data_IF_736400176775
#
_entry.id   IF_736400176775
#
_cell.length_a   1.000
_cell.length_b   1.000
_cell.length_c   1.000
_cell.angle_alpha   90.00
_cell.angle_beta   90.00
_cell.angle_gamma   90.00
#
_symmetry.space_group_name_H-M   'P 1'
#
loop_
_entity.id
_entity.type
_entity.pdbx_description
1 polymer ?
#
# COMPACT_ATOMS: atom_id res chain seq x y z
N UNK A 1 27.03 10.39 -13.90
CA UNK A 1 25.97 10.10 -14.55
C UNK A 1 24.76 11.22 -15.08
N UNK A 2 23.98 11.63 -16.19
CA UNK A 2 23.88 12.80 -16.56
C UNK A 2 22.12 12.44 -16.70
N UNK A 3 22.02 13.16 -16.09
CA UNK A 3 20.08 13.24 -16.11
C UNK A 3 19.67 14.52 -16.32
N UNK A 4 18.02 13.67 -17.62
CA UNK A 4 17.69 15.24 -18.11
C UNK A 4 16.21 14.90 -17.99
N UNK A 5 15.67 16.82 -17.43
CA UNK A 5 14.10 16.65 -16.77
C UNK A 5 13.94 17.42 -17.98
N UNK A 6 12.56 17.16 -18.22
CA UNK A 6 11.90 17.69 -19.29
C UNK A 6 10.45 18.46 -18.86
N UNK A 7 10.25 19.26 -18.31
CA UNK A 7 9.33 20.03 -17.51
C UNK A 7 8.15 20.52 -18.14
N UNK A 8 8.66 20.57 -19.71
CA UNK A 8 7.51 21.09 -20.53
C UNK A 8 6.62 19.39 -21.63
N UNK A 9 7.61 18.56 -21.04
CA UNK A 9 7.01 17.38 -21.17
C UNK A 9 5.82 16.54 -20.31
N UNK A 10 4.51 16.57 -20.38
CA UNK A 10 4.01 15.47 -19.42
C UNK A 10 4.04 14.30 -20.38
N UNK A 11 4.24 13.55 -19.20
CA UNK A 11 4.10 12.20 -19.13
C UNK A 11 2.70 11.56 -18.56
N UNK A 12 1.55 12.07 -17.80
CA UNK A 12 1.12 11.61 -17.00
C UNK A 12 0.71 12.75 -15.95
N UNK A 13 -0.38 11.41 -14.65
CA UNK A 13 -0.04 12.91 -13.53
C UNK A 13 0.85 11.61 -12.32
N UNK A 14 1.07 12.85 -11.51
CA UNK A 14 2.23 11.86 -10.01
C UNK A 14 0.61 10.88 -9.35
N UNK A 15 0.56 9.59 -9.72
CA UNK A 15 -0.29 8.65 -8.78
C UNK A 15 0.02 8.81 -7.11
N UNK A 16 -0.68 8.22 -6.72
CA UNK A 16 -0.88 7.94 -5.14
C UNK A 16 -0.03 6.93 -4.78
N UNK A 17 1.44 6.99 -4.81
CA UNK A 17 2.24 6.08 -4.21
C UNK A 17 3.22 6.15 -3.00
N UNK A 18 2.10 7.09 -2.05
CA UNK A 18 2.66 7.07 -0.69
C UNK A 18 1.58 7.46 0.11
N UNK A 19 0.67 6.14 -0.57
CA UNK A 19 0.03 6.31 0.85
C UNK A 19 0.21 4.66 1.98
N UNK A 20 -0.30 4.98 3.25
CA UNK A 20 -0.03 4.26 4.05
C UNK A 20 -1.20 3.06 4.54
N UNK A 21 -0.34 2.04 5.62
CA UNK A 21 -1.16 0.90 6.01
C UNK A 21 -1.05 1.52 7.35
N UNK A 22 -2.11 0.91 8.08
CA UNK A 22 -1.97 1.42 9.87
C UNK A 22 -1.96 3.18 9.83
N UNK A 23 -3.21 4.09 9.95
CA UNK A 23 -2.76 5.05 10.20
C UNK A 23 -2.05 5.41 11.77
N UNK A 24 -0.88 6.10 12.03
CA UNK A 24 -0.67 6.96 12.88
C UNK A 24 -1.43 7.27 13.90
N UNK A 25 -1.99 7.12 14.85
CA UNK A 25 -2.37 7.20 16.18
C UNK A 25 -1.94 6.41 17.37
N UNK A 26 -2.27 7.00 18.48
CA UNK A 26 -1.92 6.54 19.82
C UNK A 26 -3.04 6.40 20.58
N UNK A 27 -3.64 5.78 21.71
CA UNK A 27 -4.37 5.72 21.98
C UNK A 27 -5.67 5.98 21.37
N UNK A 28 -6.03 7.31 21.62
CA UNK A 28 -7.43 7.99 21.10
C UNK A 28 -6.35 9.61 20.15
N UNK A 29 -5.53 9.67 20.40
CA UNK A 29 -4.74 10.67 19.98
C UNK A 29 -4.85 10.64 18.32
N UNK A 30 -5.46 11.33 17.81
CA UNK A 30 -5.48 11.59 16.23
C UNK A 30 -4.80 12.96 16.01
N UNK A 31 -4.13 13.28 16.80
CA UNK A 31 -3.17 15.00 15.91
C UNK A 31 -2.38 14.59 15.27
N UNK A 32 -1.63 13.12 15.80
CA UNK A 32 -0.54 12.85 14.43
C UNK A 32 -0.77 12.79 13.20
N UNK A 33 -2.25 12.80 12.41
CA UNK A 33 -2.57 12.86 11.45
C UNK A 33 -2.51 13.57 10.87
N UNK A 34 -2.03 15.17 11.50
CA UNK A 34 -1.23 15.85 11.06
C UNK A 34 0.08 15.87 9.99
N UNK A 35 0.69 15.04 9.95
CA UNK A 35 1.87 14.18 9.37
C UNK A 35 1.32 13.91 8.06
N UNK A 36 -0.04 13.09 7.90
CA UNK A 36 -0.67 12.42 7.02
C UNK A 36 -0.97 13.61 5.71
N UNK A 37 -1.51 15.09 6.28
CA UNK A 37 -1.95 16.04 5.57
C UNK A 37 -0.54 16.47 5.03
N UNK A 38 0.51 16.66 5.97
CA UNK A 38 1.74 17.61 5.53
C UNK A 38 2.17 17.39 4.29
N UNK A 39 2.60 15.52 4.59
CA UNK A 39 2.92 14.62 3.80
C UNK A 39 2.25 14.83 2.20
N UNK A 40 0.96 15.08 2.26
CA UNK A 40 -0.05 15.03 1.23
C UNK A 40 -0.53 13.37 1.28
N UNK A 41 -0.41 12.54 2.23
CA UNK A 41 -0.75 10.85 2.14
C UNK A 41 -2.32 10.76 1.96
N UNK A 42 -2.52 10.28 0.12
CA UNK A 42 -3.84 10.39 -0.39
C UNK A 42 -4.35 9.03 0.35
N UNK A 43 -3.60 8.17 1.07
CA UNK A 43 -5.04 7.21 1.65
C UNK A 43 -4.33 6.41 3.00
N UNK A 44 -5.32 5.77 3.48
CA UNK A 44 -4.19 4.95 5.15
C UNK A 44 -5.13 3.83 4.50
N UNK A 45 -4.88 2.49 4.48
CA UNK A 45 -5.71 0.86 4.28
C UNK A 45 -5.64 0.53 5.95
N UNK A 46 -6.96 0.15 6.01
CA UNK A 46 -7.35 0.12 7.33
C UNK A 46 -7.16 -1.87 7.52
N UNK A 47 -6.13 -2.07 7.72
CA UNK A 47 -5.69 -3.51 7.99
C UNK A 47 -4.53 -3.19 9.62
N UNK A 48 -4.86 -4.33 9.76
CA UNK A 48 -4.31 -4.11 11.88
C UNK A 48 -4.45 -3.07 12.62
N UNK A 49 -5.39 -2.77 12.53
CA UNK A 49 -5.70 -1.35 13.24
C UNK A 49 -5.97 -1.73 14.40
N UNK A 50 -4.82 -1.20 15.31
CA UNK A 50 -5.59 -1.16 16.61
C UNK A 50 -6.14 -0.38 17.46
N UNK A 51 -6.53 -1.19 18.59
CA UNK A 51 -7.41 0.43 19.24
C UNK A 51 -6.62 0.81 20.48
N UNK A 52 -6.95 1.57 21.42
CA UNK A 52 -6.82 2.46 22.34
C UNK A 52 -6.99 1.31 23.54
N UNK A 53 -7.26 0.50 23.60
CA UNK A 53 -7.37 0.11 25.33
C UNK A 53 -7.36 -1.99 24.94
N UNK A 54 -5.79 -1.61 24.53
CA UNK A 54 -5.14 -3.05 24.87
C UNK A 54 -5.60 -4.55 23.95
N UNK A 55 -6.01 -4.18 22.15
CA UNK A 55 -5.83 -5.11 21.16
C UNK A 55 -7.44 -5.29 20.65
N UNK A 56 -8.13 -4.23 20.90
CA UNK A 56 -9.21 -3.98 20.12
C UNK A 56 -9.01 -3.92 18.77
N UNK A 57 -9.76 -4.52 17.90
CA UNK A 57 -9.26 -4.31 16.32
C UNK A 57 -10.50 -3.75 15.74
N UNK A 58 -10.80 -2.59 16.00
CA UNK A 58 -11.84 -1.94 15.91
C UNK A 58 -12.64 -1.97 14.13
N UNK A 59 -12.04 -2.28 13.14
CA UNK A 59 -12.22 -2.18 11.53
C UNK A 59 -12.54 -3.52 11.43
N UNK A 60 -12.37 -4.66 12.09
CA UNK A 60 -12.64 -5.63 11.91
C UNK A 60 -13.87 -5.93 11.78
N UNK A 61 -14.27 -6.89 11.00
CA UNK A 61 -16.13 -6.87 10.75
C UNK A 61 -16.53 -7.61 12.20
N UNK A 62 -16.26 -9.10 12.78
CA UNK A 62 -16.72 -9.10 13.51
C UNK A 62 -16.32 -8.57 15.12
N UNK A 63 -15.82 -7.26 15.21
CA UNK A 63 -15.70 -6.03 16.19
C UNK A 63 -16.83 -4.97 16.20
N UNK A 64 -17.12 -4.77 14.94
CA UNK A 64 -18.27 -3.82 14.33
C UNK A 64 -19.88 -4.91 14.20
N UNK A 65 -19.94 -6.11 13.67
CA UNK A 65 -20.74 -6.35 13.93
C UNK A 65 -20.73 -8.48 15.10
N UNK A 66 -20.59 -8.41 16.56
CA UNK A 66 -20.27 -8.91 17.01
C UNK A 66 -21.17 -10.52 17.10
N UNK A 67 -22.21 -10.31 16.74
CA UNK A 67 -22.99 -11.46 17.08
C UNK A 67 -23.85 -11.83 15.60
N UNK A 68 -22.97 -12.86 15.35
CA UNK A 68 -23.70 -13.42 13.95
C UNK A 68 -24.81 -13.63 13.35
N UNK A 69 -25.39 -14.29 14.75
CA UNK A 69 -27.16 -14.43 14.69
C UNK A 69 -27.57 -13.48 14.70
N UNK A 70 -27.10 -12.30 15.26
CA UNK A 70 -28.11 -10.82 15.10
C UNK A 70 -28.63 -10.49 13.90
N UNK A 71 -30.04 -9.78 14.03
CA UNK A 71 -30.25 -9.24 13.14
C UNK A 71 -29.07 -8.20 12.35
N UNK A 72 -28.96 -8.34 11.10
CA UNK A 72 -27.69 -7.31 10.58
C UNK A 72 -28.31 -5.88 10.19
N UNK A 73 -29.96 -5.95 10.03
CA UNK A 73 -30.75 -5.23 9.71
C UNK A 73 -31.14 -3.66 10.82
N UNK A 74 -30.64 -4.45 12.28
CA UNK A 74 -30.83 -3.55 13.19
C UNK A 74 -29.55 -3.04 13.29
N UNK A 75 -29.52 -1.37 13.51
CA UNK A 75 -28.37 -0.52 14.08
C UNK A 75 -27.65 -1.12 15.01
N UNK A 76 -29.05 -1.71 16.05
CA UNK A 76 -28.11 -1.78 17.75
C UNK A 76 -27.58 -2.93 17.47
N UNK A 77 -27.40 -4.15 16.52
CA UNK A 77 -26.41 -4.91 16.24
C UNK A 77 -25.19 -4.66 15.83
N UNK A 78 -25.09 -3.38 15.45
CA UNK A 78 -23.55 -3.19 15.06
C UNK A 78 -23.03 -1.87 16.25
N UNK A 79 -21.20 -2.15 16.63
CA UNK A 79 -20.93 -1.39 17.59
C UNK A 79 -19.76 -0.40 15.92
N UNK A 80 -19.78 1.31 16.23
CA UNK A 80 -19.20 1.49 15.58
C UNK A 80 -18.32 2.67 15.88
N UNK A 81 -18.67 2.77 17.48
CA UNK A 81 -18.01 3.76 17.95
C UNK A 81 -16.31 4.07 18.08
N UNK A 82 -15.80 3.56 18.24
CA UNK A 82 -13.84 3.27 18.06
C UNK A 82 -13.70 3.62 16.44
N UNK A 83 -14.69 3.15 15.42
CA UNK A 83 -13.99 2.64 14.24
C UNK A 83 -14.50 4.32 13.41
N UNK A 84 -15.75 4.64 13.98
CA UNK A 84 -16.61 6.15 13.56
C UNK A 84 -15.38 7.05 13.96
N UNK A 85 -14.39 7.12 15.28
CA UNK A 85 -13.67 8.00 15.44
C UNK A 85 -12.41 7.88 14.31
N UNK A 86 -12.06 7.35 14.26
CA UNK A 86 -11.13 6.66 13.14
C UNK A 86 -11.40 7.52 11.99
N UNK A 87 -12.36 6.70 11.54
CA UNK A 87 -12.67 6.89 9.54
C UNK A 87 -12.78 8.73 9.81
N UNK A 88 -13.73 9.08 11.20
CA UNK A 88 -13.58 10.78 10.66
C UNK A 88 -12.72 11.54 10.73
N UNK A 89 -11.58 11.29 11.72
CA UNK A 89 -10.35 11.92 12.20
C UNK A 89 -9.61 11.81 10.61
N UNK A 90 -10.03 10.61 10.12
CA UNK A 90 -8.62 10.11 8.53
C UNK A 90 -9.31 11.23 7.85
N UNK A 91 -10.79 11.32 7.39
CA UNK A 91 -11.40 12.26 6.37
C UNK A 91 -11.29 13.68 7.01
N UNK A 92 -11.12 14.45 8.24
CA UNK A 92 -11.07 15.55 8.82
C UNK A 92 -9.66 15.78 7.90
N UNK A 93 -8.49 14.77 8.13
CA UNK A 93 -7.23 15.28 7.73
C UNK A 93 -7.13 14.74 6.24
N UNK A 94 -7.99 14.28 5.32
CA UNK A 94 -7.70 14.41 3.54
C UNK A 94 -7.44 13.41 3.48
N UNK A 95 -7.00 12.18 4.32
CA UNK A 95 -6.53 10.89 3.76
C UNK A 95 -7.56 9.50 4.01
N UNK A 96 -8.47 9.62 2.72
CA UNK A 96 -9.46 8.58 2.91
C UNK A 96 -9.04 7.56 3.36
N UNK A 97 -9.85 6.19 3.69
CA UNK A 97 -9.54 4.87 4.33
C UNK A 97 -9.45 4.28 2.54
N UNK A 98 -8.87 3.17 2.68
CA UNK A 98 -8.97 1.73 1.78
C UNK A 98 -9.31 1.01 3.00
N UNK A 99 -10.55 0.72 3.40
CA UNK A 99 -11.30 -0.32 4.24
C UNK A 99 -11.43 -1.62 3.73
N UNK A 100 -10.79 -2.47 4.83
CA UNK A 100 -10.43 -4.13 4.26
C UNK A 100 -11.61 -4.29 4.97
N UNK A 101 -12.48 -5.14 4.17
CA UNK A 101 -13.83 -5.74 4.80
C UNK A 101 -13.12 -7.43 5.54
N UNK A 102 -12.92 -7.44 6.44
CA UNK A 102 -12.54 -8.94 6.83
C UNK A 102 -11.76 -8.71 8.39
N UNK A 103 -10.97 -9.71 8.86
CA UNK A 103 -10.31 -9.57 9.92
C UNK A 103 -8.68 -9.24 9.85
N UNK A 104 -8.20 -8.81 11.09
CA UNK A 104 -6.70 -8.81 11.92
C UNK A 104 -6.22 -10.26 11.55
N UNK A 105 -4.61 -10.15 11.24
CA UNK A 105 -4.18 -11.44 11.32
C UNK A 105 -3.87 -11.44 12.97
N UNK A 106 -3.30 -10.34 13.73
CA UNK A 106 -3.05 -10.63 15.01
C UNK A 106 -4.26 -10.64 16.17
N UNK A 107 -5.20 -10.54 15.18
CA UNK A 107 -6.44 -10.83 16.13
C UNK A 107 -7.21 -12.26 16.13
N UNK A 108 -5.92 -12.96 16.88
CA UNK A 108 -6.19 -14.51 17.38
C UNK A 108 -6.83 -14.70 18.22
N UNK A 109 -7.87 -13.83 18.79
CA UNK A 109 -8.74 -14.52 19.56
C UNK A 109 -9.95 -15.49 19.76
N UNK A 110 -9.33 -16.30 20.13
CA UNK A 110 -10.57 -17.88 20.54
C UNK A 110 -12.06 -17.57 20.56
N UNK A 111 -12.02 -16.44 21.72
CA UNK A 111 -13.95 -16.17 21.79
C UNK A 111 -14.57 -15.56 20.43
N UNK A 112 -14.12 -15.69 19.46
CA UNK A 112 -14.54 -14.73 18.67
C UNK A 112 -15.57 -15.54 17.13
N UNK A 113 -16.45 -15.60 16.80
CA UNK A 113 -17.41 -16.47 16.82
C UNK A 113 -17.15 -16.75 14.90
N UNK A 114 -16.79 -15.80 14.11
CA UNK A 114 -15.84 -16.01 12.82
C UNK A 114 -14.81 -15.38 12.52
N UNK A 115 -13.99 -15.41 13.58
CA UNK A 115 -12.99 -14.38 13.03
C UNK A 115 -12.24 -14.79 11.66
N UNK A 116 -11.31 -15.67 11.93
CA UNK A 116 -10.28 -16.19 10.45
C UNK A 116 -11.21 -17.39 9.44
N UNK A 117 -12.37 -17.22 10.27
CA UNK A 117 -13.30 -18.90 9.74
C UNK A 117 -14.12 -18.70 8.80
N UNK A 118 -14.50 -19.24 8.06
CA UNK A 118 -15.60 -19.03 6.81
C UNK A 118 -17.11 -18.57 7.85
N UNK A 119 -17.19 -17.23 7.43
CA UNK A 119 -18.71 -17.07 7.69
C UNK A 119 -19.81 -18.28 7.22
N UNK A 120 -20.46 -18.56 8.54
CA UNK A 120 -21.87 -19.85 8.39
C UNK A 120 -22.57 -19.03 6.81
N UNK A 121 -23.11 -18.12 6.42
CA UNK A 121 -23.51 -17.71 5.45
C UNK A 121 -23.03 -16.42 4.95
N UNK A 122 -22.61 -16.60 3.32
CA UNK A 122 -21.59 -15.43 2.78
C UNK A 122 -22.89 -14.54 2.46
N UNK A 123 -24.11 -14.51 2.02
CA UNK A 123 -25.30 -13.64 1.73
C UNK A 123 -25.47 -12.58 2.93
N UNK A 124 -25.30 -13.36 4.43
CA UNK A 124 -25.28 -12.43 5.61
C UNK A 124 -24.04 -11.65 5.85
N UNK A 125 -23.25 -12.21 5.61
CA UNK A 125 -22.18 -11.50 6.04
C UNK A 125 -21.96 -10.17 4.58
N UNK A 126 -22.13 -10.45 3.37
CA UNK A 126 -22.43 -9.32 2.12
C UNK A 126 -23.49 -8.38 2.80
N UNK A 127 -24.11 -8.74 3.26
CA UNK A 127 -25.23 -7.29 3.95
C UNK A 127 -24.44 -6.90 5.00
N UNK A 128 -24.17 -7.22 6.11
CA UNK A 128 -23.42 -6.84 7.03
C UNK A 128 -22.36 -5.75 6.41
N UNK A 129 -21.94 -6.54 5.59
CA UNK A 129 -20.47 -5.19 4.84
C UNK A 129 -21.61 -4.14 3.87
N UNK A 130 -22.47 -4.68 3.13
CA UNK A 130 -23.28 -3.83 3.18
C UNK A 130 -23.91 -2.09 3.96
N UNK A 131 -23.96 -2.59 5.28
CA UNK A 131 -24.67 -1.90 6.27
C UNK A 131 -23.07 -1.17 6.76
N UNK A 132 -22.40 -1.43 7.02
CA UNK A 132 -21.01 -0.84 7.16
C UNK A 132 -20.91 0.35 5.92
N UNK A 133 -20.87 -0.05 4.69
CA UNK A 133 -21.03 0.84 3.71
C UNK A 133 -21.85 1.89 3.63
N UNK A 134 -23.03 1.82 3.85
CA UNK A 134 -24.48 2.77 4.35
C UNK A 134 -24.11 3.61 5.75
N UNK A 135 -23.40 3.06 6.66
CA UNK A 135 -23.04 3.91 7.82
C UNK A 135 -22.30 5.14 7.13
N UNK A 136 -20.81 4.59 6.86
CA UNK A 136 -20.00 5.48 6.28
C UNK A 136 -20.38 6.34 5.10
N UNK A 137 -20.97 6.35 4.31
CA UNK A 137 -21.44 7.07 3.06
C UNK A 137 -23.09 7.12 2.58
N UNK A 138 -24.09 6.69 3.40
CA UNK A 138 -25.79 6.86 3.38
C UNK A 138 -25.75 7.64 4.44
N UNK A 139 -25.60 7.90 5.67
CA UNK A 139 -26.32 7.86 6.74
C UNK A 139 -26.59 6.70 7.74
N UNK A 140 -26.83 5.61 7.26
CA UNK A 140 -27.35 4.42 7.97
C UNK A 140 -26.82 4.64 9.51
N UNK A 141 -27.88 4.68 10.49
CA UNK A 141 -27.35 4.33 11.91
C UNK A 141 -26.53 5.29 12.33
N UNK A 142 -27.28 6.59 11.99
CA UNK A 142 -26.12 7.50 12.70
C UNK A 142 -25.15 7.86 11.96
N UNK A 143 -24.92 7.53 10.78
CA UNK A 143 -23.96 7.77 9.97
C UNK A 143 -23.18 8.66 9.36
N UNK A 144 -22.37 8.59 8.25
CA UNK A 144 -21.78 9.52 7.59
C UNK A 144 -22.01 9.74 6.09
N UNK A 145 -21.54 10.26 5.44
CA UNK A 145 -21.61 10.93 3.84
C UNK A 145 -20.32 11.48 3.67
N UNK A 146 -19.55 10.14 3.88
CA UNK A 146 -17.97 10.10 3.41
C UNK A 146 -17.87 10.16 1.93
N UNK A 147 -18.46 9.15 1.72
CA UNK A 147 -17.69 8.84 0.23
C UNK A 147 -16.73 7.93 0.26
N UNK A 148 -16.92 6.82 1.06
CA UNK A 148 -15.13 6.17 0.55
C UNK A 148 -15.45 5.01 -0.52
N UNK A 149 -14.48 5.57 -1.54
CA UNK A 149 -14.07 5.07 -2.54
C UNK A 149 -14.31 3.51 -2.78
N UNK A 150 -12.90 2.87 -2.19
CA UNK A 150 -12.54 1.33 -1.94
C UNK A 150 -12.38 0.72 -0.33
N UNK A 151 -13.12 -0.39 -0.97
CA UNK A 151 -13.42 -1.25 -0.30
C UNK A 151 -12.72 -2.99 -0.71
N UNK A 152 -12.01 -3.10 0.44
CA UNK A 152 -11.50 -4.25 -0.18
C UNK A 152 -11.60 -5.82 0.68
N UNK A 153 -12.22 -6.68 0.05
CA UNK A 153 -12.48 -8.25 0.61
C UNK A 153 -11.22 -8.95 0.86
N UNK A 154 -11.62 -8.83 2.43
CA UNK A 154 -10.51 -9.55 3.03
C UNK A 154 -9.21 -8.88 3.02
N UNK A 155 -8.12 -9.69 3.55
CA UNK A 155 -6.68 -9.61 3.30
C UNK A 155 -5.89 -11.43 3.48
N UNK A 156 -4.60 -11.15 2.88
CA UNK A 156 -3.72 -12.80 2.56
C UNK A 156 -4.97 -14.10 2.88
N UNK A 157 -6.05 -13.95 1.77
CA UNK A 157 -6.49 -15.31 1.83
C UNK A 157 -5.93 -16.59 1.52
N UNK A 158 -4.42 -16.65 0.72
CA UNK A 158 -3.22 -17.43 0.56
C UNK A 158 -2.20 -17.12 1.39
N UNK A 159 -2.47 -16.42 2.06
CA UNK A 159 -1.44 -16.52 3.34
C UNK A 159 -1.20 -17.91 4.43
N UNK A 160 -1.46 -19.34 3.17
CA UNK A 160 -0.49 -20.24 3.82
C UNK A 160 -1.16 -21.68 3.18
N UNK A 161 -0.84 -22.98 3.43
CA UNK A 161 -1.59 -23.81 3.19
C UNK A 161 -3.14 -24.36 3.81
N UNK A 162 -4.45 -24.69 2.85
CA UNK A 162 -5.36 -24.88 3.80
C UNK A 162 -5.04 -25.98 5.10
N UNK A 163 -5.86 -25.22 6.28
CA UNK A 163 -5.66 -25.76 7.45
C UNK A 163 -4.12 -25.03 8.65
N UNK A 164 -3.74 -24.28 7.55
CA UNK A 164 -2.08 -24.75 8.06
C UNK A 164 -2.68 -22.40 7.93
N UNK A 165 -3.45 -21.71 7.12
CA UNK A 165 -3.46 -20.42 7.09
C UNK A 165 -3.94 -19.58 8.48
N UNK A 166 -3.18 -18.47 8.39
CA UNK A 166 -3.03 -17.33 9.71
C UNK A 166 -4.57 -16.48 9.17
N UNK A 167 -5.22 -16.61 7.82
CA UNK A 167 -5.96 -15.13 7.63
C UNK A 167 -7.13 -15.84 7.24
N UNK A 168 -7.30 -16.99 6.95
CA UNK A 168 -8.60 -18.26 6.30
C UNK A 168 -8.57 -19.57 6.42
N UNK A 169 -8.91 -19.92 7.62
CA UNK A 169 -9.35 -21.13 7.51
C UNK A 169 -10.36 -22.53 6.83
N UNK A 170 -11.01 -21.79 5.85
CA UNK A 170 -11.48 -21.87 4.69
C UNK A 170 -10.74 -22.96 3.63
N UNK A 171 -11.21 -23.64 2.43
CA UNK A 171 -10.56 -23.81 1.49
C UNK A 171 -10.60 -22.71 0.23
N UNK A 172 -9.64 -22.74 -0.34
CA UNK A 172 -9.76 -21.19 -1.63
C UNK A 172 -10.98 -21.23 -2.31
N UNK A 173 -11.54 -22.01 -2.67
CA UNK A 173 -12.87 -22.20 -3.37
C UNK A 173 -14.03 -21.55 -2.90
N UNK A 174 -13.50 -21.85 -0.71
CA UNK A 174 -15.09 -21.14 -0.31
C UNK A 174 -14.57 -19.73 0.31
N UNK A 175 -13.27 -19.23 -0.13
CA UNK A 175 -13.15 -17.85 -0.69
C UNK A 175 -13.49 -17.32 -1.52
N UNK A 176 -13.34 -18.10 -2.57
CA UNK A 176 -13.88 -17.22 -3.86
C UNK A 176 -15.21 -17.13 -3.81
N UNK A 177 -15.96 -17.90 -3.39
CA UNK A 177 -17.09 -17.82 -3.17
C UNK A 177 -17.49 -16.79 -2.35
N UNK A 178 -16.76 -16.63 -1.25
CA UNK A 178 -17.48 -15.50 -0.44
C UNK A 178 -17.19 -14.07 -1.10
N UNK A 179 -16.14 -13.93 -1.82
CA UNK A 179 -15.51 -12.97 -2.53
C UNK A 179 -16.59 -12.45 -3.65
N UNK A 180 -17.07 -13.65 -4.27
CA UNK A 180 -17.70 -13.28 -5.51
C UNK A 180 -19.59 -13.20 -4.77
N UNK A 181 -20.13 -13.66 -3.83
CA UNK A 181 -21.39 -13.10 -3.67
C UNK A 181 -21.02 -11.90 -2.77
N UNK A 182 -20.23 -11.53 -2.45
CA UNK A 182 -20.16 -10.44 -1.57
C UNK A 182 -19.79 -9.44 -2.62
N UNK A 183 -19.20 -9.34 -3.76
CA UNK A 183 -19.03 -8.50 -4.37
C UNK A 183 -20.18 -8.21 -5.35
N UNK A 184 -20.75 -9.56 -5.86
CA UNK A 184 -21.96 -9.32 -6.42
C UNK A 184 -22.91 -8.18 -6.16
N UNK A 185 -23.37 -8.64 -4.61
CA UNK A 185 -24.29 -8.23 -3.32
C UNK A 185 -23.85 -6.94 -3.56
N UNK A 186 -21.99 -6.23 -3.40
CA UNK A 186 -22.14 -4.66 -2.91
C UNK A 186 -22.26 -4.15 -4.32
N UNK A 187 -21.72 -4.61 -5.20
CA UNK A 187 -22.29 -3.89 -6.79
C UNK A 187 -23.70 -3.84 -7.13
N UNK A 188 -24.56 -4.84 -7.41
CA UNK A 188 -25.79 -4.39 -6.84
C UNK A 188 -25.91 -3.19 -5.94
N UNK A 189 -26.07 -3.27 -4.86
CA UNK A 189 -26.35 -1.97 -3.74
C UNK A 189 -25.79 -1.07 -4.33
N UNK A 190 -24.96 -0.66 -4.97
CA UNK A 190 -23.91 0.97 -4.77
C UNK A 190 -23.37 1.16 -6.40
N UNK A 191 -23.61 0.30 -6.93
CA UNK A 191 -22.89 0.41 -8.60
C UNK A 191 -21.08 1.02 -8.58
N UNK A 192 -21.61 2.05 -9.27
CA UNK A 192 -20.23 2.71 -9.46
C UNK A 192 -19.77 3.70 -8.57
N UNK A 193 -20.49 4.08 -8.12
CA UNK A 193 -20.66 4.86 -6.42
C UNK A 193 -18.94 4.56 -5.74
N UNK A 194 -18.97 2.92 -5.47
CA UNK A 194 -17.60 2.12 -4.94
C UNK A 194 -16.89 1.16 -5.90
N UNK A 195 -15.88 1.34 -5.57
CA UNK A 195 -14.80 0.02 -5.89
C UNK A 195 -14.74 -1.12 -4.32
N UNK A 196 -14.83 -1.98 -5.89
CA UNK A 196 -14.89 -3.32 -4.50
C UNK A 196 -13.70 -4.71 -5.48
N UNK A 197 -13.09 -4.81 -4.22
CA UNK A 197 -11.15 -5.26 -5.29
C UNK A 197 -11.26 -6.33 -3.73
N UNK A 198 -10.12 -6.96 -4.28
CA UNK A 198 -9.01 -7.91 -3.26
C UNK A 198 -8.03 -8.40 -3.96
N UNK A 199 -7.47 -9.05 -4.00
CA UNK A 199 -7.40 -10.03 -2.38
C UNK A 199 -6.39 -10.12 -0.81
N UNK A 200 -5.84 -9.00 -1.42
CA UNK A 200 -4.20 -8.60 -1.10
C UNK A 200 -3.81 -9.88 -0.95
N UNK A 201 -3.41 -10.16 -2.06
CA UNK A 201 -2.66 -11.49 -2.11
C UNK A 201 -0.79 -11.27 -1.29
N UNK A 202 -0.90 -12.05 -0.59
CA UNK A 202 0.55 -12.55 0.61
C UNK A 202 1.79 -12.29 -0.34
N UNK A 203 1.89 -12.03 -1.65
CA UNK A 203 3.45 -12.39 -2.62
C UNK A 203 3.27 -12.88 -3.44
N UNK A 204 4.37 -13.02 -5.06
CA UNK A 204 4.79 -13.63 -5.80
C UNK A 204 6.06 -14.36 -5.32
N UNK A 205 6.73 -15.02 -4.33
CA UNK A 205 7.60 -14.84 -4.33
C UNK A 205 7.96 -16.21 -4.93
N UNK A 206 7.29 -16.75 -5.13
CA UNK A 206 7.51 -18.43 -5.97
C UNK A 206 8.53 -18.21 -7.73
N UNK A 207 7.89 -16.89 -8.05
CA UNK A 207 8.45 -16.24 -9.44
C UNK A 207 9.76 -16.53 -9.67
N UNK A 208 10.53 -16.34 -8.64
CA UNK A 208 11.74 -16.03 -8.66
C UNK A 208 12.58 -17.60 -8.46
N UNK A 209 11.81 -18.56 -8.25
CA UNK A 209 12.06 -20.02 -8.29
C UNK A 209 12.34 -20.65 -9.80
N UNK A 210 11.28 -19.93 -10.00
CA UNK A 210 11.74 -20.51 -11.74
C UNK A 210 11.38 -19.07 -12.73
N UNK A 211 12.05 -18.35 -12.86
CA UNK A 211 12.05 -17.14 -13.25
C UNK A 211 11.56 -16.96 -14.49
N UNK A 212 12.37 -18.38 -15.53
CA UNK A 212 12.00 -18.12 -17.15
C UNK A 212 10.69 -18.62 -17.72
N UNK A 213 9.99 -19.08 -16.54
CA UNK A 213 8.65 -19.68 -16.85
C UNK A 213 7.79 -18.86 -16.77
N UNK A 214 7.82 -17.74 -15.66
CA UNK A 214 7.21 -16.83 -15.46
C UNK A 214 7.68 -15.33 -16.18
N UNK A 215 8.87 -15.17 -17.07
CA UNK A 215 9.33 -14.01 -17.91
C UNK A 215 9.98 -13.92 -16.87
N UNK A 216 10.90 -13.78 -15.84
CA UNK A 216 11.17 -12.65 -15.09
C UNK A 216 12.53 -13.29 -15.62
N UNK A 217 13.47 -12.42 -15.83
CA UNK A 217 15.11 -12.35 -15.83
C UNK A 217 16.03 -12.92 -14.76
N UNK A 218 16.70 -13.60 -14.66
CA UNK A 218 17.26 -15.13 -14.57
C UNK A 218 18.31 -14.16 -13.62
N UNK A 219 19.13 -13.12 -14.44
CA UNK A 219 19.81 -12.21 -13.28
C UNK A 219 19.37 -11.46 -12.07
N UNK A 220 18.08 -11.28 -12.39
CA UNK A 220 17.43 -10.47 -11.35
C UNK A 220 17.37 -10.87 -9.88
N UNK A 221 17.02 -12.56 -9.81
CA UNK A 221 16.68 -13.19 -9.06
C UNK A 221 17.98 -13.93 -8.20
N UNK A 222 19.40 -13.47 -8.50
CA UNK A 222 20.45 -13.97 -8.06
C UNK A 222 21.26 -13.35 -7.15
N UNK A 223 21.42 -11.89 -7.53
CA UNK A 223 21.88 -10.99 -6.69
C UNK A 223 21.55 -10.58 -5.40
N UNK A 224 19.90 -10.07 -4.86
CA UNK A 224 19.10 -9.13 -4.45
C UNK A 224 18.26 -9.91 -3.18
N UNK A 225 17.63 -11.00 -3.53
CA UNK A 225 17.54 -11.97 -2.70
C UNK A 225 18.21 -12.80 -1.57
N UNK A 226 17.79 -12.13 -0.07
CA UNK A 226 18.21 -13.01 0.95
C UNK A 226 18.42 -14.82 0.54
N UNK A 227 19.71 -15.39 1.38
CA UNK A 227 19.40 -16.61 1.14
C UNK A 227 18.16 -17.58 1.73
N UNK A 228 17.71 -16.77 2.42
CA UNK A 228 16.11 -16.62 3.12
C UNK A 228 14.59 -16.64 2.60
N UNK A 229 14.93 -15.78 1.61
CA UNK A 229 14.17 -15.45 0.94
C UNK A 229 13.61 -16.42 -0.37
N UNK A 230 15.18 -16.99 -0.90
CA UNK A 230 15.38 -18.13 -2.19
C UNK A 230 15.31 -19.35 -1.54
N UNK A 231 15.00 -19.53 -0.47
CA UNK A 231 14.50 -20.94 0.23
C UNK A 231 12.87 -20.70 -0.15
N UNK A 232 11.98 -19.45 0.94
CA UNK A 232 11.18 -18.94 1.00
C UNK A 232 10.39 -19.34 -0.12
N UNK A 233 11.39 -18.76 -1.47
CA UNK A 233 10.57 -18.94 -2.61
C UNK A 233 10.05 -20.51 -3.07
N UNK A 234 10.87 -21.16 -2.74
CA UNK A 234 10.58 -22.77 -3.18
C UNK A 234 9.72 -23.77 -2.30
N UNK A 235 9.52 -22.77 -0.77
CA UNK A 235 8.14 -23.53 -0.41
C UNK A 235 6.87 -24.03 -0.89
N UNK A 236 6.01 -24.77 -0.06
CA UNK A 236 4.62 -24.41 -0.88
C UNK A 236 3.84 -23.54 -0.77
N UNK A 237 4.30 -23.07 0.23
CA UNK A 237 3.13 -21.36 0.72
C UNK A 237 3.52 -21.16 -0.55
N UNK A 238 4.55 -20.56 -0.28
CA UNK A 238 4.94 -19.30 -1.94
C UNK A 238 4.37 -19.99 -2.87
N UNK A 239 4.10 -21.31 -3.13
CA UNK A 239 3.70 -21.42 -4.46
C UNK A 239 2.39 -21.64 -4.54
N UNK A 240 1.66 -21.86 -3.48
CA UNK A 240 0.23 -22.02 -3.15
C UNK A 240 -0.28 -20.84 -3.46
N UNK A 241 0.74 -19.21 -2.92
CA UNK A 241 -0.26 -18.30 -3.18
C UNK A 241 -0.15 -17.39 -4.77
N UNK A 242 1.09 -18.42 -5.48
CA UNK A 242 0.72 -18.37 -6.74
C UNK A 242 -0.32 -18.74 -7.77
N UNK A 243 -0.68 -20.10 -7.19
CA UNK A 243 -1.64 -21.17 -7.88
C UNK A 243 -2.98 -20.32 -7.24
N UNK A 244 -3.37 -19.80 -6.00
CA UNK A 244 -4.42 -19.40 -6.12
C UNK A 244 -4.80 -18.18 -6.28
N UNK A 245 -3.98 -17.45 -6.87
CA UNK A 245 -4.21 -16.62 -7.35
C UNK A 245 -4.88 -16.47 -8.96
N UNK A 246 -4.26 -17.16 -9.62
CA UNK A 246 -4.27 -18.20 -10.81
C UNK A 246 -5.36 -18.57 -10.90
N UNK A 247 -6.22 -19.62 -9.54
CA UNK A 247 -7.54 -19.83 -9.80
C UNK A 247 -8.22 -19.16 -9.17
N UNK A 248 -8.19 -18.12 -8.28
CA UNK A 248 -9.32 -17.12 -8.03
C UNK A 248 -9.68 -16.02 -9.45
N UNK A 249 -8.41 -16.08 -10.12
CA UNK A 249 -9.00 -15.02 -11.63
C UNK A 249 -9.73 -15.67 -12.50
N UNK A 250 -9.42 -17.52 -12.54
CA UNK A 250 -10.08 -18.06 -13.68
C UNK A 250 -11.76 -18.13 -12.79
N UNK A 251 -11.57 -18.35 -11.70
CA UNK A 251 -12.94 -18.51 -10.98
C UNK A 251 -14.14 -17.35 -11.36
N UNK A 252 -13.51 -15.86 -11.28
CA UNK A 252 -13.92 -14.53 -10.97
C UNK A 252 -14.38 -14.83 -12.81
N UNK A 253 -13.71 -14.86 -13.78
CA UNK A 253 -13.77 -14.91 -15.35
C UNK A 253 -14.93 -16.07 -15.36
N UNK A 254 -15.07 -17.33 -15.08
CA UNK A 254 -15.88 -17.81 -14.94
C UNK A 254 -17.46 -17.68 -14.30
N UNK A 255 -17.41 -17.06 -12.96
CA UNK A 255 -18.44 -16.81 -12.71
C UNK A 255 -19.15 -14.90 -12.90
N UNK A 256 -18.51 -14.34 -13.71
CA UNK A 256 -18.59 -13.18 -13.90
C UNK A 256 -18.74 -12.18 -12.75
N UNK A 257 -17.56 -12.60 -11.80
CA UNK A 257 -17.52 -11.77 -10.39
C UNK A 257 -17.14 -10.52 -10.92
N UNK A 258 -17.84 -9.18 -10.39
CA UNK A 258 -17.22 -7.81 -10.39
C UNK A 258 -16.20 -7.63 -9.81
N UNK A 259 -14.66 -7.21 -9.94
CA UNK A 259 -13.92 -6.82 -9.75
C UNK A 259 -13.52 -5.12 -10.09
N UNK A 260 -13.06 -4.20 -9.28
CA UNK A 260 -12.68 -3.23 -9.59
C UNK A 260 -11.23 -2.51 -9.55
N UNK A 261 -10.47 -3.67 -8.40
CA UNK A 261 -9.47 -3.75 -8.30
C UNK A 261 -8.26 -4.75 -8.23
N UNK A 262 -7.15 -5.04 -8.28
CA UNK A 262 -6.60 -6.25 -7.83
C UNK A 262 -5.49 -5.28 -6.58
N UNK A 263 -5.51 -6.28 -5.30
CA UNK A 263 -4.34 -5.73 -4.57
C UNK A 263 -3.62 -6.86 -4.25
N UNK A 264 -2.46 -6.39 -3.43
CA UNK A 264 -0.96 -7.51 -3.60
C UNK A 264 0.09 -6.64 -2.40
N UNK A 265 0.84 -7.67 -2.04
CA UNK A 265 1.60 -7.12 -1.33
C UNK A 265 3.11 -7.75 -1.70
N UNK A 266 3.82 -6.87 -0.84
CA UNK A 266 5.51 -7.50 -1.11
C UNK A 266 6.45 -6.64 -0.20
N UNK A 267 7.43 -7.41 0.30
CA UNK A 267 8.93 -7.15 1.12
C UNK A 267 9.70 -7.07 0.44
N UNK A 268 9.91 -6.91 -0.73
CA UNK A 268 10.85 -7.45 -1.51
C UNK A 268 11.87 -6.07 -2.37
N UNK A 269 12.66 -6.38 -2.79
CA UNK A 269 13.59 -5.20 -3.31
C UNK A 269 12.81 -4.20 -4.02
N UNK A 270 13.14 -2.87 -4.14
CA UNK A 270 12.65 -2.19 -5.59
C UNK A 270 12.86 -3.03 -6.59
N UNK A 271 13.84 -3.54 -7.06
CA UNK A 271 14.07 -4.14 -8.55
C UNK A 271 13.24 -5.46 -8.26
N UNK A 272 13.16 -6.23 -7.62
CA UNK A 272 11.99 -7.09 -7.44
C UNK A 272 10.28 -6.97 -7.23
N UNK A 273 10.26 -5.63 -7.16
CA UNK A 273 8.50 -5.33 -7.29
C UNK A 273 8.40 -4.87 -8.00
N UNK A 274 9.55 -4.05 -9.02
CA UNK A 274 9.22 -3.74 -10.67
C UNK A 274 9.07 -4.68 -11.09
N UNK A 275 9.15 -6.28 -10.90
CA UNK A 275 9.50 -6.75 -12.10
C UNK A 275 8.20 -7.87 -11.42
N UNK A 276 7.72 -8.22 -10.27
CA UNK A 276 6.26 -8.44 -9.66
C UNK A 276 5.15 -7.88 -10.51
N UNK A 277 5.03 -6.09 -10.07
CA UNK A 277 4.31 -5.10 -11.03
C UNK A 277 4.15 -5.93 -12.72
N UNK A 278 5.38 -6.06 -13.31
CA UNK A 278 5.15 -6.69 -14.88
C UNK A 278 4.71 -8.03 -15.02
N UNK A 279 4.82 -8.55 -13.63
CA UNK A 279 4.61 -9.89 -13.97
C UNK A 279 2.87 -10.25 -13.67
N UNK A 280 2.67 -9.24 -12.70
CA UNK A 280 0.81 -9.03 -12.33
C UNK A 280 0.28 -8.47 -13.56
N UNK A 281 0.47 -7.23 -14.17
CA UNK A 281 0.51 -6.78 -15.13
C UNK A 281 0.13 -7.75 -16.05
N UNK A 282 0.96 -8.51 -16.81
CA UNK A 282 0.97 -9.47 -17.96
C UNK A 282 -0.27 -10.68 -17.38
N UNK A 283 -0.27 -11.28 -16.36
CA UNK A 283 -1.20 -12.24 -15.82
C UNK A 283 -2.80 -11.96 -16.11
N UNK A 284 -2.45 -10.45 -15.13
CA UNK A 284 -4.16 -9.82 -15.42
C UNK A 284 -4.91 -9.41 -17.14
N UNK A 285 -3.95 -9.15 -17.66
CA UNK A 285 -3.88 -8.66 -19.22
C UNK A 285 -4.53 -10.62 -19.92
N UNK A 286 -3.94 -11.66 -19.30
CA UNK A 286 -4.10 -12.69 -19.88
C UNK A 286 -5.18 -13.58 -20.11
N UNK A 287 -5.66 -13.47 -18.54
CA UNK A 287 -7.29 -13.78 -17.75
C UNK A 287 -7.95 -12.52 -18.47
N UNK A 288 -7.85 -11.44 -19.44
CA UNK A 288 -8.71 -10.59 -19.61
C UNK A 288 -9.48 -9.39 -18.43
N UNK A 289 -8.38 -9.34 -17.80
CA UNK A 289 -8.59 -8.14 -16.33
C UNK A 289 -7.67 -7.09 -16.65
N UNK A 290 -6.96 -6.90 -17.68
CA UNK A 290 -5.79 -5.77 -17.73
C UNK A 290 -6.17 -4.74 -17.72
N UNK A 291 -7.82 -4.28 -17.75
CA UNK A 291 -8.49 -2.76 -16.87
C UNK A 291 -8.34 -2.77 -15.59
N UNK A 292 -7.75 -3.63 -15.16
CA UNK A 292 -8.74 -3.32 -13.34
C UNK A 292 -7.39 -2.18 -12.69
N UNK A 293 -7.69 -1.62 -11.70
CA UNK A 293 -6.42 -0.91 -10.91
C UNK A 293 -5.77 -1.92 -10.65
N UNK A 294 -4.43 -1.66 -10.11
CA UNK A 294 -3.65 -2.74 -9.37
C UNK A 294 -2.70 -1.74 -8.00
N UNK A 295 -3.01 -2.31 -6.76
CA UNK A 295 -2.88 -1.96 -5.95
C UNK A 295 -1.75 -2.66 -4.57
N UNK A 296 -0.19 -2.27 -4.82
CA UNK A 296 0.43 -2.29 -4.02
C UNK A 296 -0.13 -1.52 -2.34
N UNK A 297 -0.80 -2.70 -1.57
CA UNK A 297 -1.81 -2.10 -0.19
C UNK A 297 -0.56 -2.26 0.29
N UNK A 298 0.08 -3.10 0.24
CA UNK A 298 1.25 -3.38 2.04
C UNK A 298 2.68 -3.71 1.33
N UNK A 299 3.40 -3.21 2.02
CA UNK A 299 4.73 -2.65 1.58
C UNK A 299 5.76 -2.65 2.51
N UNK A 300 7.15 -3.02 2.67
CA UNK A 300 7.82 -2.46 3.13
C UNK A 300 9.01 -2.95 3.10
N UNK A 301 10.44 -2.38 2.46
CA UNK A 301 11.68 -2.91 1.56
C UNK A 301 12.80 -2.28 2.68
N UNK A 302 12.39 -2.32 3.58
CA UNK A 302 13.71 -2.41 5.00
C UNK A 302 13.83 -3.95 5.48
N UNK A 303 14.81 -4.68 4.98
CA UNK A 303 14.71 -6.11 5.49
C UNK A 303 14.97 -6.45 6.80
N UNK A 304 15.47 -5.37 7.44
CA UNK A 304 16.13 -5.69 8.82
C UNK A 304 15.18 -4.41 9.75
N UNK A 305 14.95 -5.15 10.88
CA UNK A 305 14.47 -3.77 11.94
C UNK A 305 15.31 -2.80 12.54
N UNK A 306 17.18 -2.70 12.44
CA UNK A 306 17.86 -2.14 12.62
C UNK A 306 18.02 -0.68 10.87
N UNK A 307 17.45 -1.35 9.97
CA UNK A 307 17.67 -0.15 8.90
C UNK A 307 16.01 0.46 8.94
N UNK A 308 15.25 0.26 10.02
CA UNK A 308 13.72 0.84 9.21
C UNK A 308 14.07 2.29 10.18
N UNK A 309 13.58 3.14 9.69
CA UNK A 309 13.55 5.26 10.06
C UNK A 309 15.44 4.96 9.68
N UNK A 310 15.88 4.42 8.88
CA UNK A 310 17.17 5.10 8.77
C UNK A 310 17.32 5.84 7.23
N UNK A 311 18.58 6.51 7.12
CA UNK A 311 18.50 6.47 5.13
C UNK A 311 18.47 5.57 4.62
N UNK A 312 19.30 4.32 4.91
CA UNK A 312 18.60 3.60 3.70
C UNK A 312 16.96 3.43 3.84
N UNK A 313 16.19 3.24 4.84
CA UNK A 313 14.89 2.98 4.76
C UNK A 313 14.31 4.25 3.78
N UNK A 314 14.74 5.40 4.19
CA UNK A 314 14.26 6.78 2.87
C UNK A 314 14.67 6.66 1.78
N UNK A 315 15.78 6.36 1.57
CA UNK A 315 16.22 6.34 0.16
C UNK A 315 15.47 4.88 -0.63
N UNK A 316 15.40 4.28 -0.27
CA UNK A 316 14.45 2.93 -0.76
C UNK A 316 13.30 3.67 -0.89
N UNK A 317 12.46 3.99 0.12
CA UNK A 317 10.84 4.14 0.09
C UNK A 317 10.90 5.05 -0.81
N UNK A 318 11.70 6.42 -0.87
CA UNK A 318 11.81 7.24 -2.27
C UNK A 318 12.12 6.72 -3.73
N UNK A 319 12.68 5.66 -3.51
CA UNK A 319 12.93 5.05 -5.20
C UNK A 319 12.15 4.55 -5.50
N UNK A 320 11.50 3.60 -4.55
CA UNK A 320 10.00 2.65 -4.50
C UNK A 320 8.95 3.03 -5.36
N UNK A 321 8.50 4.39 -4.45
CA UNK A 321 7.59 5.85 -5.32
C UNK A 321 8.19 6.16 -6.53
N UNK A 322 9.50 6.41 -7.06
CA UNK A 322 9.69 6.92 -8.18
C UNK A 322 9.34 5.60 -8.95
N UNK A 323 9.87 4.13 -8.45
CA UNK A 323 9.97 3.15 -9.90
C UNK A 323 8.83 2.69 -9.84
N UNK A 324 7.58 2.81 -8.82
CA UNK A 324 6.36 2.02 -9.23
C UNK A 324 5.72 3.19 -9.75
N UNK A 325 6.03 4.83 -9.84
CA UNK A 325 5.35 5.27 -10.63
C UNK A 325 4.64 5.27 -12.42
N UNK A 326 5.74 4.59 -12.85
CA UNK A 326 5.79 3.93 -14.12
C UNK A 326 5.41 2.94 -14.36
N UNK A 327 5.10 1.68 -13.70
CA UNK A 327 4.42 0.56 -13.55
C UNK A 327 3.02 0.77 -13.99
N UNK A 328 2.77 -0.35 -14.17
CA UNK A 328 0.70 0.00 -14.13
C UNK A 328 0.29 -0.52 -12.62
N UNK A 329 1.16 -0.08 -11.62
CA UNK A 329 -0.01 -0.16 -10.41
C UNK A 329 -0.39 1.60 -10.20
N UNK A 330 -1.58 1.35 -9.53
CA UNK A 330 -2.14 2.19 -9.53
C UNK A 330 -2.19 3.58 -7.74
N UNK A 331 -2.14 2.53 -7.20
CA UNK A 331 -1.82 2.80 -5.87
C UNK A 331 -0.75 2.02 -4.75
N UNK A 332 -0.14 2.52 -4.04
CA UNK A 332 1.03 1.89 -2.80
C UNK A 332 0.28 2.34 -1.32
N UNK A 333 0.34 1.40 -0.32
CA UNK A 333 0.46 1.96 0.67
C UNK A 333 1.67 1.36 1.73
N UNK A 334 2.28 1.62 2.31
CA UNK A 334 3.55 1.54 3.18
C UNK A 334 2.95 0.44 4.63
N UNK A 335 3.35 -0.03 4.60
CA UNK A 335 3.30 -1.16 5.89
C UNK A 335 4.22 -0.81 6.93
N UNK A 336 4.63 -0.22 7.86
CA UNK A 336 3.18 0.68 8.64
C UNK A 336 3.69 1.84 9.12
N UNK A 337 2.65 2.95 9.14
CA UNK A 337 2.76 4.11 9.73
C UNK A 337 2.49 4.24 10.93
N UNK A 338 2.31 3.39 11.53
CA UNK A 338 1.94 3.00 13.06
C UNK A 338 2.94 3.70 13.83
N UNK A 339 2.55 4.39 14.99
CA UNK A 339 3.13 5.31 16.56
C UNK A 339 3.32 4.18 17.52
N UNK A 340 4.70 4.19 18.00
CA UNK A 340 4.77 3.12 19.18
C UNK A 340 5.27 1.74 18.09
N UNK A 341 5.21 0.66 18.94
CA UNK A 341 5.44 -0.68 18.39
C UNK A 341 5.15 -1.26 17.54
N UNK A 342 5.89 -1.32 16.17
CA UNK A 342 5.33 -2.23 15.19
C UNK A 342 6.32 -3.27 14.93
N UNK A 343 6.14 -4.41 14.06
CA UNK A 343 6.98 -5.23 14.00
C UNK A 343 7.54 -4.74 12.63
N UNK A 344 6.98 -3.77 11.45
CA UNK A 344 7.39 -3.16 10.36
C UNK A 344 7.66 -1.82 10.75
N UNK A 345 6.70 -1.24 10.89
CA UNK A 345 6.77 0.70 11.07
C UNK A 345 7.89 0.96 10.61
N UNK A 346 8.64 2.10 10.58
CA UNK A 346 9.61 3.01 10.18
C UNK A 346 9.53 4.81 10.09
N UNK A 347 8.10 5.05 9.86
CA UNK A 347 8.17 6.51 9.47
C UNK A 347 8.17 7.02 10.64
N UNK A 348 7.58 6.41 12.06
CA UNK A 348 7.88 7.57 13.84
C UNK A 348 8.84 6.38 14.05
N UNK A 349 9.31 7.05 15.26
CA UNK A 349 10.20 7.15 16.36
C UNK A 349 9.12 5.88 17.85
N UNK A 350 9.44 4.79 18.11
CA UNK A 350 8.25 4.31 19.11
C UNK A 350 8.08 4.70 19.88
N UNK A 351 9.52 5.26 20.46
CA UNK A 351 10.00 5.70 22.16
C UNK A 351 9.50 7.19 21.75
N UNK A 352 10.12 8.25 21.30
CA UNK A 352 9.65 9.18 20.73
C UNK A 352 8.93 9.84 20.11
N UNK A 353 7.99 9.26 19.71
CA UNK A 353 6.65 9.20 18.26
C UNK A 353 7.05 10.33 17.61
N UNK A 354 8.50 10.76 17.21
CA UNK A 354 8.94 11.56 16.36
C UNK A 354 8.97 11.17 15.03
N UNK A 355 8.93 11.88 13.69
CA UNK A 355 8.67 11.21 12.47
C UNK A 355 11.15 10.54 12.34
N UNK A 356 10.44 9.66 11.63
CA UNK A 356 12.13 9.37 11.09
C UNK A 356 12.23 9.75 10.08
N UNK A 357 13.34 9.52 9.33
CA UNK A 357 13.95 10.27 7.90
C UNK A 357 13.16 9.40 7.03
N UNK A 358 12.36 8.71 7.04
CA UNK A 358 11.84 7.22 6.06
C UNK A 358 10.22 8.45 6.18
N UNK A 359 9.93 8.78 7.25
CA UNK A 359 8.79 10.01 6.99
C UNK A 359 9.21 11.01 6.00
N UNK A 360 9.93 11.91 6.37
CA UNK A 360 10.43 12.71 4.77
C UNK A 360 10.23 12.11 3.64
N UNK A 361 10.87 10.99 3.57
CA UNK A 361 10.34 10.86 1.74
C UNK A 361 9.38 10.84 1.34
N UNK A 362 8.20 10.36 2.36
CA UNK A 362 7.05 10.44 1.81
C UNK A 362 6.65 12.13 1.86
N UNK A 363 6.87 12.91 2.92
CA UNK A 363 6.49 14.43 2.54
C UNK A 363 7.71 14.93 1.27
N UNK A 364 8.71 14.43 0.93
CA UNK A 364 9.39 15.11 -0.16
C UNK A 364 8.41 14.40 -1.70
N UNK A 365 8.06 13.13 -1.85
CA UNK A 365 6.61 12.78 -2.66
C UNK A 365 5.62 13.33 -2.47
N UNK A 366 5.36 14.18 -1.42
CA UNK A 366 4.25 14.83 -1.29
C UNK A 366 4.14 16.13 -2.35
N UNK A 367 5.50 16.30 -2.05
CA UNK A 367 5.69 17.86 -2.98
C UNK A 367 5.10 17.88 -4.94
N UNK A 368 5.61 16.35 -4.64
CA UNK A 368 5.48 16.34 -6.51
C UNK A 368 4.18 16.01 -6.69
N UNK A 369 3.25 15.30 -5.63
CA UNK A 369 1.67 14.67 -5.62
C UNK A 369 0.87 15.97 -5.81
N UNK A 370 1.32 16.84 -4.89
CA UNK A 370 0.49 18.50 -4.75
C UNK A 370 1.12 18.93 -6.56
N UNK A 371 1.76 18.72 -6.81
CA UNK A 371 1.64 19.33 -8.80
C UNK A 371 1.24 18.89 -9.77
N UNK A 372 0.40 17.49 -9.37
CA UNK A 372 -0.17 16.73 -10.31
C UNK A 372 0.30 15.90 -11.47
N UNK A 373 1.30 16.53 -12.45
CA UNK A 373 1.87 16.33 -13.05
C UNK A 373 2.71 15.96 -13.69
N UNK A 374 3.41 14.56 -13.66
CA UNK A 374 4.38 14.57 -14.24
C UNK A 374 4.87 14.58 -15.10
N UNK A 375 6.48 15.08 -15.06
CA UNK A 375 6.97 15.39 -15.94
C UNK A 375 8.17 14.42 -16.50
N UNK A 376 8.80 14.54 -17.85
CA UNK A 376 9.69 14.00 -18.46
C UNK A 376 11.07 13.49 -17.82
N UNK A 377 11.57 12.29 -17.37
CA UNK A 377 13.48 12.36 -16.55
C UNK A 377 13.57 11.34 -17.69
N UNK A 378 14.70 11.11 -17.82
CA UNK A 378 15.29 9.95 -18.43
C UNK A 378 17.46 10.37 -18.16
N UNK A 379 17.93 9.69 -18.92
CA UNK A 379 19.46 8.97 -17.88
C UNK A 379 19.97 8.40 -16.83
N UNK A 380 18.26 8.04 -15.66
CA UNK A 380 18.87 8.12 -14.46
C UNK A 380 19.29 6.52 -14.95
N UNK A 381 19.88 5.67 -13.93
CA UNK A 381 20.75 4.12 -14.36
C UNK A 381 20.48 3.81 -12.86
N UNK A 382 20.74 2.12 -12.77
CA UNK A 382 20.26 1.19 -12.38
C UNK A 382 20.36 1.77 -10.50
N UNK A 383 20.06 1.58 -9.86
CA UNK A 383 20.18 2.23 -8.35
C UNK A 383 19.77 3.70 -8.03
N UNK A 384 19.73 4.41 -9.17
CA UNK A 384 19.73 6.00 -8.82
C UNK A 384 17.98 5.74 -9.41
N UNK A 385 16.93 6.46 -8.76
CA UNK A 385 15.75 6.60 -9.80
C UNK A 385 15.21 7.92 -9.04
N UNK A 386 14.90 8.28 -10.09
CA UNK A 386 14.15 9.68 -10.36
C UNK A 386 12.98 10.10 -10.84
N UNK A 387 12.03 11.39 -10.21
CA UNK A 387 10.78 11.15 -10.64
C UNK A 387 10.76 13.15 -11.13
N UNK A 388 10.18 13.66 -11.67
CA UNK A 388 9.49 15.29 -11.75
C UNK A 388 8.45 15.40 -11.56
N UNK A 389 7.50 16.64 -11.41
CA UNK A 389 6.08 17.18 -11.60
C UNK A 389 6.31 18.43 -12.04
N UNK A 390 5.48 19.16 -12.67
CA UNK A 390 5.21 20.53 -12.97
C UNK A 390 3.78 20.68 -12.30
N UNK A 391 3.60 22.17 -12.14
CA UNK A 391 2.38 22.84 -12.27
C UNK A 391 2.75 24.31 -12.61
N UNK A 392 1.83 24.51 -13.47
CA UNK A 392 1.86 26.04 -13.48
C UNK A 392 3.05 27.30 -13.30
N UNK A 393 4.47 26.63 -14.07
CA UNK A 393 5.55 27.29 -13.52
C UNK A 393 6.41 26.76 -12.57
N UNK A 394 5.63 26.13 -11.52
CA UNK A 394 6.60 25.17 -10.66
C UNK A 394 6.69 24.18 -11.09
N UNK A 395 7.91 23.65 -10.83
CA UNK A 395 9.01 22.79 -10.97
C UNK A 395 9.37 22.13 -9.80
N UNK A 396 9.12 20.11 -9.46
CA UNK A 396 10.22 19.54 -8.55
C UNK A 396 10.99 18.53 -9.27
N UNK A 397 11.55 17.58 -8.47
CA UNK A 397 12.56 16.99 -8.78
C UNK A 397 12.79 15.63 -7.77
N UNK A 398 12.68 15.06 -7.49
CA UNK A 398 13.26 13.55 -6.35
C UNK A 398 14.34 13.03 -7.57
N UNK A 399 15.12 12.67 -6.61
CA UNK A 399 16.05 12.32 -6.66
C UNK A 399 16.51 11.39 -5.68
N UNK A 400 16.84 9.69 -6.05
CA UNK A 400 17.14 8.39 -4.37
C UNK A 400 18.02 7.75 -4.97
N UNK A 401 19.19 7.76 -4.11
CA UNK A 401 20.31 7.27 -4.41
C UNK A 401 20.52 5.41 -3.90
N UNK A 402 19.91 4.46 -4.36
CA UNK A 402 20.29 3.15 -3.68
C UNK A 402 21.28 2.65 -3.65
N UNK A 403 22.05 2.72 -5.49
CA UNK A 403 22.96 2.18 -5.32
C UNK A 403 24.45 2.15 -4.54
N UNK A 404 25.03 1.36 -4.64
CA UNK A 404 26.58 0.67 -3.88
C UNK A 404 27.28 1.94 -3.45
N UNK A 405 27.06 3.24 -4.39
CA UNK A 405 28.75 3.95 -4.31
C UNK A 405 27.50 5.12 -4.35
N UNK A 406 28.38 6.62 -4.32
CA UNK A 406 28.39 7.74 -4.34
C UNK A 406 27.52 8.22 -5.95
N UNK A 407 26.72 9.02 -6.12
CA UNK A 407 26.48 8.91 -7.11
C UNK A 407 27.17 10.64 -8.16
N UNK A 408 28.06 10.82 -8.80
CA UNK A 408 28.55 11.84 -9.16
C UNK A 408 26.86 12.41 -10.67
N UNK A 409 26.56 13.43 -10.17
CA UNK A 409 25.27 13.61 -10.68
C UNK A 409 25.45 15.02 -11.49
N UNK A 410 25.18 15.02 -12.76
CA UNK A 410 24.62 16.15 -14.01
C UNK A 410 23.33 16.21 -14.29
N UNK A 411 22.95 17.61 -14.22
CA UNK A 411 21.82 17.21 -14.47
C UNK A 411 21.20 19.18 -15.48
N UNK A 412 20.26 19.04 -15.98
CA UNK A 412 19.95 20.33 -16.73
C UNK A 412 18.82 20.99 -15.80
N UNK A 413 18.86 21.07 -14.45
CA UNK A 413 18.82 22.08 -14.10
C UNK A 413 18.65 22.98 -13.46
N UNK A 414 17.71 24.45 -13.54
CA UNK A 414 18.25 25.45 -12.99
C UNK A 414 19.73 25.37 -11.70
N UNK A 415 20.35 26.54 -11.80
CA UNK A 415 21.18 26.45 -10.79
C UNK A 415 20.36 26.79 -9.53
N UNK A 416 19.51 28.14 -9.81
CA UNK A 416 18.36 28.91 -8.89
C UNK A 416 17.60 27.76 -7.88
N UNK A 417 17.48 26.62 -8.85
CA UNK A 417 16.22 25.65 -7.79
C UNK A 417 17.38 25.53 -6.88
N UNK A 418 16.29 25.19 -5.16
CA UNK A 418 16.77 24.58 -3.67
C UNK A 418 16.73 23.83 -4.26
N UNK A 419 17.64 22.78 -3.36
CA UNK A 419 17.75 21.36 -3.30
C UNK A 419 17.74 21.13 -1.63
N UNK A 420 16.59 19.92 -1.42
CA UNK A 420 16.75 19.52 0.20
C UNK A 420 17.09 18.53 0.04
N UNK A 421 17.98 18.02 1.18
CA UNK A 421 18.71 16.94 1.23
C UNK A 421 17.80 15.72 2.30
N UNK A 422 18.21 14.52 2.23
CA UNK A 422 17.42 13.94 2.81
C UNK A 422 18.76 13.13 3.30
N UNK A 423 18.83 12.44 4.27
CA UNK A 423 19.48 11.44 5.17
C UNK A 423 19.35 11.53 6.77
N UNK A 424 20.41 10.20 7.31
CA UNK A 424 20.17 10.51 8.61
C UNK A 424 20.76 11.24 9.12
N UNK A 425 20.82 12.38 8.72
CA UNK A 425 21.00 13.94 9.64
C UNK A 425 20.32 15.17 9.07
N UNK A 426 20.11 14.83 7.61
CA UNK A 426 19.48 16.05 7.32
C UNK A 426 17.91 15.64 6.80
N UNK A 427 16.74 16.24 7.27
CA UNK A 427 15.74 15.80 7.53
C UNK A 427 14.54 16.51 6.44
N UNK A 428 15.01 16.81 5.12
CA UNK A 428 14.88 17.65 3.92
C UNK A 428 15.61 18.96 4.51
N UNK A 429 16.75 19.47 4.36
CA UNK A 429 17.33 20.42 4.93
C UNK A 429 17.76 21.22 3.57
N UNK A 430 17.26 22.32 3.58
CA UNK A 430 18.41 23.09 2.32
C UNK A 430 19.83 22.90 2.44
N UNK A 431 20.03 22.45 1.02
CA UNK A 431 22.06 22.54 1.13
C UNK A 431 21.86 23.48 -0.15
N UNK A 432 23.36 24.06 0.05
CA UNK A 432 23.86 24.65 -0.76
C UNK A 432 24.61 23.88 -2.35
N UNK A 433 23.99 22.42 -2.45
CA UNK A 433 24.38 21.95 -4.01
C UNK A 433 24.03 22.47 -4.52
N UNK A 434 24.97 22.38 -5.90
CA UNK A 434 24.45 23.24 -6.94
C UNK A 434 23.71 21.94 -8.06
N UNK A 435 22.31 22.28 -8.47
CA UNK A 435 21.61 21.21 -8.64
C UNK A 435 21.48 20.94 -9.74
N UNK A 436 22.87 21.60 -10.84
CA UNK A 436 23.39 21.59 -12.42
C UNK A 436 23.84 20.00 -12.00
N UNK A 437 25.22 20.12 -10.84
CA UNK A 437 26.38 19.46 -10.65
C UNK A 437 26.36 18.75 -9.20
N UNK A 438 26.32 17.90 -8.74
CA UNK A 438 26.34 17.40 -7.47
C UNK A 438 26.38 15.79 -7.11
N UNK A 439 27.02 15.83 -5.47
CA UNK A 439 26.82 13.88 -5.64
C UNK A 439 26.26 14.38 -4.90
N UNK A 440 24.85 12.88 -4.98
CA UNK A 440 24.44 12.11 -4.13
C UNK A 440 24.77 10.96 -3.29
N UNK A 441 25.10 10.88 -2.06
CA UNK A 441 26.14 9.83 -1.35
C UNK A 441 25.11 8.75 -1.20
N UNK A 442 25.62 7.35 -0.97
CA UNK A 442 24.50 6.26 -0.87
C UNK A 442 23.69 6.76 -0.01
N UNK A 443 22.31 6.01 -0.14
CA UNK A 443 21.29 6.01 0.90
C UNK A 443 21.01 7.25 1.14
N UNK A 444 21.33 8.67 0.15
CA UNK A 444 20.49 9.96 -0.11
C UNK A 444 19.97 10.14 -0.76
N UNK A 445 18.84 10.87 -0.56
CA UNK A 445 17.91 11.70 -1.62
C UNK A 445 17.69 13.22 -1.56
N UNK A 446 17.77 13.48 -2.89
CA UNK A 446 17.07 15.20 -2.51
C UNK A 446 16.04 15.58 -3.44
N UNK A 447 15.09 16.43 -2.43
CA UNK A 447 14.54 17.12 -3.71
C UNK A 447 14.87 18.46 -3.61
N UNK A 448 15.13 18.73 -5.14
CA UNK A 448 14.72 19.93 -5.86
C UNK A 448 13.48 20.66 -6.49
N UNK A 449 13.47 22.08 -5.95
CA UNK A 449 12.05 22.68 -6.81
C UNK A 449 12.88 24.18 -6.56
N UNK A 450 11.48 24.62 -7.59
CA UNK A 450 11.82 26.10 -7.79
C UNK A 450 10.81 27.23 -7.02
N UNK A 451 10.29 26.40 -5.90
CA UNK A 451 9.15 27.30 -5.43
C UNK A 451 9.23 27.29 -3.65
#
# INVERSE_FOLDING_TARGET
MNIQFNFNQKTGRIKPMHGVGQPPFLGIDYSYFSYLKEAAVPFARLHDVGGAYGGGRFVDIPNIFRDFNADETDPASYDFAFTDTLVSALMDYGCPPIFRLGVTIENQCYIRAYHIHPPKDFGKWARICEHIIRHYNEGWANGFHFGIVYWEIWNEPDNGLPGENQMWTGTDEEYFALYDVTAKHLKKCFGSSIKVGGFASSGFYSIFNEPLKFGVPEKASSNELSEEMREYAKSPRAKHMLTFFFAFFDYMKQHGSPIDFFSWHSYDSVAEVEQIADFVDRCLCDFGFGHLETQLNEWNNAPKKELRGTSFASANAAAMMCAMQNKKTDILCYYDARIGQSVYGGLFNPITYKPFCTYYAFAAFGELYRLGSQAGVSGAQQGVYALAAADAGKHAALIANISEKDAVLSTNLSPAMKGFLLDQEHFLTETDQNPASFVLKQNQVILLKNF
#
